data_IF_206191608725
#
_entry.id   IF_206191608725
#
_cell.length_a   1.000
_cell.length_b   1.000
_cell.length_c   1.000
_cell.angle_alpha   90.00
_cell.angle_beta   90.00
_cell.angle_gamma   90.00
#
_symmetry.space_group_name_H-M   'P 1'
#
loop_
_entity.id
_entity.type
_entity.pdbx_description
1 polymer ?
#
# COMPACT_ATOMS: atom_id res chain seq x y z
N UNK A 1 4.38 5.41 30.65
CA UNK A 1 4.58 3.59 31.25
C UNK A 1 2.91 2.80 30.38
N UNK A 2 2.48 3.16 30.10
CA UNK A 2 1.13 3.10 29.16
C UNK A 2 1.61 2.52 27.65
N UNK A 3 2.56 3.06 27.09
CA UNK A 3 2.93 3.27 25.67
C UNK A 3 3.92 2.40 25.39
N UNK A 4 4.84 2.08 26.37
CA UNK A 4 5.32 0.47 25.98
C UNK A 4 5.28 -0.50 26.30
N UNK A 5 3.81 -0.88 27.04
CA UNK A 5 3.28 -2.13 26.92
C UNK A 5 2.30 -2.24 26.18
N UNK A 6 1.81 -1.28 25.16
CA UNK A 6 0.98 -1.72 24.13
C UNK A 6 2.00 -1.74 22.35
N UNK A 7 2.90 -1.32 22.67
CA UNK A 7 3.77 -1.48 21.69
C UNK A 7 4.63 -2.79 22.15
N UNK A 8 4.84 -3.22 23.11
CA UNK A 8 5.08 -4.59 23.19
C UNK A 8 4.01 -5.78 22.73
N UNK A 9 2.85 -5.63 23.39
CA UNK A 9 2.25 -6.56 22.80
C UNK A 9 1.90 -6.52 21.61
N UNK A 10 1.84 -5.06 20.38
CA UNK A 10 1.45 -5.26 19.23
C UNK A 10 2.85 -6.16 18.36
N UNK A 11 4.09 -6.12 19.24
CA UNK A 11 5.12 -6.83 18.71
C UNK A 11 5.47 -7.98 18.88
N UNK A 12 4.24 -8.71 20.30
CA UNK A 12 4.24 -10.14 20.13
C UNK A 12 3.37 -10.33 19.73
N UNK A 13 1.92 -9.70 19.53
CA UNK A 13 1.21 -10.42 18.34
C UNK A 13 1.43 -10.56 17.15
N UNK A 14 2.00 -9.43 16.60
CA UNK A 14 3.16 -9.48 15.29
C UNK A 14 3.84 -10.59 14.96
N UNK A 15 4.54 -10.72 16.42
CA UNK A 15 5.56 -11.92 15.91
C UNK A 15 4.96 -13.02 16.15
N UNK A 16 3.80 -13.76 16.76
CA UNK A 16 2.88 -14.54 17.13
C UNK A 16 2.19 -14.53 15.72
N UNK A 17 1.90 -13.89 14.98
CA UNK A 17 0.89 -14.16 13.67
C UNK A 17 2.32 -14.08 12.64
N UNK A 18 3.51 -13.74 12.42
CA UNK A 18 5.07 -14.19 12.00
C UNK A 18 5.37 -15.56 12.26
N UNK A 19 5.43 -15.82 13.57
CA UNK A 19 5.33 -16.97 14.24
C UNK A 19 4.49 -18.26 13.52
N UNK A 20 3.46 -17.74 13.37
CA UNK A 20 1.86 -19.12 12.95
C UNK A 20 1.85 -18.79 11.22
N UNK A 21 2.04 -17.91 10.72
CA UNK A 21 2.40 -18.00 8.78
C UNK A 21 3.68 -18.59 8.79
N UNK A 22 4.97 -18.86 9.27
CA UNK A 22 6.33 -19.41 9.06
C UNK A 22 5.57 -20.55 9.02
N UNK A 23 4.98 -21.12 10.50
CA UNK A 23 4.82 -22.96 10.66
C UNK A 23 4.04 -23.19 10.04
N UNK A 24 2.74 -22.56 9.43
CA UNK A 24 1.83 -23.05 8.30
C UNK A 24 2.94 -23.15 7.22
N UNK A 25 3.13 -22.58 6.77
CA UNK A 25 4.09 -22.52 5.10
C UNK A 25 5.07 -23.65 5.45
N UNK A 26 5.51 -23.58 6.45
CA UNK A 26 6.82 -24.76 6.40
C UNK A 26 6.10 -26.06 6.53
N UNK A 27 4.87 -26.61 7.32
CA UNK A 27 3.89 -27.71 6.87
C UNK A 27 3.47 -27.95 5.69
N UNK A 28 3.63 -27.04 4.54
CA UNK A 28 3.12 -26.92 3.31
C UNK A 28 4.48 -27.70 2.26
N UNK A 29 5.43 -27.46 3.02
CA UNK A 29 6.56 -28.66 2.56
C UNK A 29 7.34 -27.98 1.74
N UNK A 30 7.86 -26.88 1.49
CA UNK A 30 8.87 -25.94 0.91
C UNK A 30 9.24 -24.87 1.37
N UNK A 31 10.17 -24.79 2.22
CA UNK A 31 10.71 -24.02 2.87
C UNK A 31 11.52 -22.88 2.41
N UNK A 32 11.84 -22.50 1.34
CA UNK A 32 11.60 -21.44 0.40
C UNK A 32 10.22 -20.23 1.16
N UNK A 33 9.14 -21.08 0.59
CA UNK A 33 7.72 -20.78 0.58
C UNK A 33 7.72 -19.99 2.16
N UNK A 34 8.48 -20.60 2.94
CA UNK A 34 8.15 -20.17 4.24
C UNK A 34 9.04 -18.93 4.65
N UNK A 35 10.16 -18.77 3.86
CA UNK A 35 11.14 -18.00 4.00
C UNK A 35 10.67 -16.46 3.39
N UNK A 36 9.95 -16.69 2.18
CA UNK A 36 9.49 -15.82 1.65
C UNK A 36 8.51 -15.09 2.21
N UNK A 37 7.15 -15.93 2.63
CA UNK A 37 6.28 -15.39 3.85
C UNK A 37 7.08 -14.71 5.09
N UNK A 38 7.83 -15.46 5.44
CA UNK A 38 8.50 -14.72 7.06
C UNK A 38 8.61 -12.97 6.69
N UNK A 39 9.70 -12.81 5.29
CA UNK A 39 9.93 -11.92 4.67
C UNK A 39 8.88 -10.74 4.70
N UNK A 40 8.14 -11.23 3.87
CA UNK A 40 6.71 -10.73 3.25
C UNK A 40 5.75 -10.15 4.99
N UNK A 41 5.63 -11.03 5.95
CA UNK A 41 5.50 -10.90 6.77
C UNK A 41 6.03 -9.57 7.68
N UNK A 42 6.88 -10.13 7.82
CA UNK A 42 8.08 -8.56 8.72
C UNK A 42 8.14 -7.48 7.59
N UNK A 43 7.64 -7.97 6.58
CA UNK A 43 7.54 -6.45 5.75
C UNK A 43 5.78 -5.94 6.02
N UNK A 44 4.83 -6.30 5.94
CA UNK A 44 3.68 -6.22 6.41
C UNK A 44 3.86 -5.72 7.68
N UNK A 45 4.27 -6.16 8.88
CA UNK A 45 4.18 -6.06 10.54
C UNK A 45 4.97 -4.15 10.01
N UNK A 46 6.36 -4.27 9.44
CA UNK A 46 7.01 -2.87 9.37
C UNK A 46 5.90 -2.08 8.90
N UNK A 47 5.18 -1.98 7.86
CA UNK A 47 4.24 -1.30 7.45
C UNK A 47 3.25 -0.79 8.30
N UNK A 48 2.81 -2.13 9.36
CA UNK A 48 1.78 -1.59 10.18
C UNK A 48 1.99 -0.44 11.08
N UNK A 49 3.37 -0.46 11.73
CA UNK A 49 3.91 0.11 12.19
C UNK A 49 4.74 1.72 11.88
N UNK A 50 4.80 1.61 10.83
CA UNK A 50 5.41 2.43 9.96
C UNK A 50 4.60 2.60 8.43
N UNK A 51 3.16 3.44 8.11
CA UNK A 51 2.43 3.25 6.95
C UNK A 51 3.41 4.04 6.25
N UNK A 52 4.07 4.45 6.53
CA UNK A 52 4.47 5.76 5.33
C UNK A 52 6.08 4.71 4.08
N UNK A 53 6.46 3.15 4.83
CA UNK A 53 7.29 2.72 4.21
C UNK A 53 6.06 1.81 2.64
N UNK A 54 4.71 1.75 3.42
CA UNK A 54 3.53 1.20 3.00
C UNK A 54 3.79 2.08 1.56
N UNK A 55 3.35 2.99 1.52
CA UNK A 55 3.57 4.07 0.60
C UNK A 55 4.74 3.81 -0.59
N UNK A 56 6.01 4.11 0.36
CA UNK A 56 6.87 3.57 -0.52
C UNK A 56 6.81 3.14 -1.41
N UNK A 57 6.30 1.87 -0.70
CA UNK A 57 6.79 0.27 -1.44
C UNK A 57 5.45 0.26 -2.44
N UNK A 58 4.77 0.85 -2.24
CA UNK A 58 3.38 0.93 -3.60
C UNK A 58 4.03 2.10 -4.41
N UNK A 59 3.94 2.85 -4.68
CA UNK A 59 4.93 4.03 -5.59
C UNK A 59 5.86 3.79 -6.38
N UNK A 60 6.73 2.60 -5.76
CA UNK A 60 7.97 1.81 -6.68
C UNK A 60 7.27 0.94 -7.42
N UNK A 61 6.12 0.23 -6.69
CA UNK A 61 5.84 -0.94 -7.34
C UNK A 61 4.74 -0.31 -8.46
N UNK A 62 4.36 0.62 -8.30
CA UNK A 62 3.33 1.26 -9.02
C UNK A 62 4.33 1.59 -10.77
N UNK A 63 5.64 1.58 -10.42
CA UNK A 63 6.15 2.34 -11.23
C UNK A 63 6.74 1.09 -12.20
N UNK A 64 7.11 0.30 -10.99
CA UNK A 64 7.78 -0.97 -11.93
C UNK A 64 6.68 -2.46 -12.39
N UNK A 65 5.49 -1.73 -13.15
CA UNK A 65 4.20 -2.12 -13.02
C UNK A 65 4.62 -3.58 -13.94
N UNK A 66 5.39 -3.84 -14.97
CA UNK A 66 6.04 -5.10 -15.51
C UNK A 66 7.11 -6.12 -14.37
N UNK A 67 7.36 -5.70 -13.15
CA UNK A 67 7.96 -6.25 -12.00
C UNK A 67 6.83 -7.05 -10.82
N UNK A 68 5.97 -6.20 -11.02
CA UNK A 68 4.69 -5.94 -10.10
C UNK A 68 3.84 -6.96 -10.94
N UNK A 69 3.82 -7.11 -11.97
CA UNK A 69 3.15 -8.01 -12.76
C UNK A 69 3.47 -9.48 -12.98
N UNK A 70 4.92 -10.45 -12.91
CA UNK A 70 6.05 -11.06 -13.22
C UNK A 70 5.64 -11.26 -11.65
N UNK A 71 5.84 -10.89 -10.44
CA UNK A 71 5.49 -11.10 -9.42
C UNK A 71 4.02 -11.55 -8.83
N UNK A 72 3.58 -11.36 -9.51
CA UNK A 72 1.70 -11.29 -9.14
C UNK A 72 1.26 -12.59 -10.29
N UNK A 73 2.11 -13.22 -10.88
CA UNK A 73 1.49 -13.72 -12.18
C UNK A 73 0.97 -15.42 -11.03
N UNK A 74 1.49 -15.47 -9.95
CA UNK A 74 1.66 -16.71 -9.38
C UNK A 74 0.56 -16.40 -8.26
N UNK A 75 -0.10 -15.46 -7.82
CA UNK A 75 -1.02 -14.76 -7.05
C UNK A 75 -2.60 -13.96 -7.60
N UNK A 76 -3.60 -14.92 -6.80
CA UNK A 76 -4.76 -14.29 -7.15
C UNK A 76 -5.11 -13.05 -7.03
N UNK A 77 -4.08 -11.96 -6.47
CA UNK A 77 -4.36 -11.07 -6.20
C UNK A 77 -3.33 -10.19 -6.37
N UNK A 78 -3.05 -8.77 -6.89
CA UNK A 78 -2.08 -7.89 -7.65
C UNK A 78 -1.61 -7.34 -6.02
N UNK A 79 -0.06 -7.97 -5.87
CA UNK A 79 0.84 -7.12 -4.77
C UNK A 79 0.74 -5.81 -4.34
N UNK A 80 0.27 -4.76 -5.84
CA UNK A 80 0.34 -4.10 -5.33
C UNK A 80 -1.18 -3.78 -4.60
N UNK A 81 -2.67 -4.55 -4.93
CA UNK A 81 -3.97 -4.48 -4.20
C UNK A 81 -3.08 -4.76 -3.02
N UNK A 82 -2.40 -5.49 -2.51
CA UNK A 82 -2.48 -6.42 -1.33
C UNK A 82 -1.43 -5.27 -0.77
N UNK A 83 0.14 -4.92 -0.77
CA UNK A 83 0.02 -3.46 -0.23
C UNK A 83 -0.44 -2.33 0.26
N UNK A 84 -1.46 -2.19 -1.07
CA UNK A 84 -2.30 -0.88 -0.42
C UNK A 84 -3.55 -1.02 0.87
N UNK A 85 -3.50 -2.52 0.68
CA UNK A 85 -4.71 -2.77 1.78
C UNK A 85 -4.11 -2.59 3.31
N UNK A 86 -3.15 -3.29 3.01
CA UNK A 86 -2.18 -3.26 4.19
C UNK A 86 -1.51 -2.08 4.72
N UNK A 87 -1.03 -1.54 3.74
CA UNK A 87 -1.15 0.04 4.11
C UNK A 87 -2.34 0.95 4.90
N UNK A 88 -3.21 0.94 4.32
CA UNK A 88 -4.66 0.92 4.67
C UNK A 88 -4.88 0.55 6.32
N UNK A 89 -4.54 -0.47 6.07
CA UNK A 89 -5.00 -1.02 7.32
C UNK A 89 -3.70 -0.27 8.56
N UNK A 90 -2.41 0.09 8.44
CA UNK A 90 -1.47 0.60 9.01
C UNK A 90 -1.77 1.75 9.27
N UNK A 91 -2.26 2.52 8.32
CA UNK A 91 -2.74 3.76 8.20
C UNK A 91 -4.13 3.54 9.88
N UNK A 92 -5.19 2.99 9.26
CA UNK A 92 -6.62 3.12 10.14
C UNK A 92 -6.12 2.67 11.57
N UNK A 93 -5.01 1.45 11.87
CA UNK A 93 -4.83 1.05 12.57
C UNK A 93 -3.90 1.92 13.98
N UNK A 94 -3.07 2.88 13.11
CA UNK A 94 -2.27 4.32 13.31
C UNK A 94 -3.54 5.64 14.16
N UNK A 95 -4.22 5.34 13.30
CA UNK A 95 -5.48 6.69 13.41
C UNK A 95 -6.06 6.32 14.66
N UNK A 96 -6.58 5.16 14.73
CA UNK A 96 -7.26 4.76 16.29
C UNK A 96 -6.14 5.58 17.65
N UNK A 97 -4.51 5.54 17.34
CA UNK A 97 -3.86 6.07 18.80
C UNK A 97 -3.87 7.47 18.18
N UNK A 98 -3.89 8.38 17.29
CA UNK A 98 -4.32 9.90 17.35
C UNK A 98 -5.44 10.07 17.84
N UNK A 99 -5.02 11.19 18.92
CA UNK A 99 -6.55 12.31 19.71
C UNK A 99 -7.54 12.48 18.65
N UNK A 100 -8.95 12.29 19.39
CA UNK A 100 -9.93 12.53 18.77
C UNK A 100 -10.07 13.57 17.53
N UNK A 101 -9.24 14.76 17.59
CA UNK A 101 -9.24 15.54 16.55
C UNK A 101 -9.12 15.84 15.74
N UNK A 102 -7.80 14.86 15.04
CA UNK A 102 -6.89 14.46 14.13
C UNK A 102 -7.35 13.39 13.74
N UNK A 103 -8.01 12.64 14.14
CA UNK A 103 -8.48 10.96 13.34
C UNK A 103 -8.55 11.08 12.07
N UNK A 104 -9.59 11.97 11.45
CA UNK A 104 -10.39 12.01 10.07
C UNK A 104 -8.79 12.67 8.97
N UNK A 105 -7.98 13.13 9.49
CA UNK A 105 -6.96 13.66 8.95
C UNK A 105 -7.05 14.99 8.86
N UNK A 106 -5.67 15.63 8.24
CA UNK A 106 -5.82 17.58 8.51
C UNK A 106 -6.79 17.84 7.86
N UNK A 107 -7.21 19.11 8.04
CA UNK A 107 -8.56 19.83 7.79
C UNK A 107 -8.24 20.47 6.14
N UNK A 108 -6.89 20.04 5.36
CA UNK A 108 -6.98 20.13 4.52
C UNK A 108 -7.78 20.65 3.17
N UNK A 109 -7.86 21.49 2.60
CA UNK A 109 -8.95 21.77 1.44
C UNK A 109 -9.29 20.61 0.21
N UNK A 110 -8.34 20.03 0.31
CA UNK A 110 -7.48 18.62 -1.17
C UNK A 110 -8.18 17.52 -0.53
N UNK A 111 -8.26 17.51 0.91
CA UNK A 111 -9.41 16.04 1.34
C UNK A 111 -10.65 16.20 1.02
N UNK A 112 -11.12 17.40 1.27
CA UNK A 112 -12.74 17.61 1.20
C UNK A 112 -13.22 17.33 -0.87
N UNK A 113 -12.20 17.88 -1.60
CA UNK A 113 -12.27 17.63 -2.60
C UNK A 113 -12.35 16.02 -2.98
N UNK A 114 -11.13 15.90 -2.56
CA UNK A 114 -10.63 14.48 -2.74
C UNK A 114 -12.44 13.41 -2.39
N UNK A 115 -12.81 13.52 -0.96
CA UNK A 115 -13.92 13.17 -1.05
C UNK A 115 -15.48 13.59 -1.97
N UNK A 116 -15.86 14.36 -1.85
CA UNK A 116 -16.46 14.95 -3.22
C UNK A 116 -16.52 14.27 -4.31
N UNK A 117 -15.31 14.29 -4.80
CA UNK A 117 -14.76 13.52 -6.17
C UNK A 117 -15.16 12.01 -5.81
N UNK A 118 -14.99 11.40 -5.16
CA UNK A 118 -15.53 10.03 -4.59
C UNK A 118 -16.84 9.77 -4.43
N UNK A 119 -17.51 10.79 -4.02
CA UNK A 119 -18.45 10.88 -4.24
C UNK A 119 -19.78 10.94 -5.03
N UNK A 120 -18.94 11.64 -5.88
CA UNK A 120 -19.55 11.87 -7.78
C UNK A 120 -19.17 10.88 -8.30
N UNK A 121 -17.69 10.21 -8.10
CA UNK A 121 -17.66 8.71 -8.62
C UNK A 121 -18.67 7.92 -8.28
N UNK A 122 -18.85 7.46 -7.12
CA UNK A 122 -20.02 6.61 -6.67
C UNK A 122 -21.63 7.21 -7.44
N UNK A 123 -22.00 8.26 -7.57
CA UNK A 123 -23.14 8.64 -8.30
C UNK A 123 -23.12 8.48 -9.56
N UNK A 124 -22.12 8.51 -10.47
CA UNK A 124 -21.32 8.21 -11.46
C UNK A 124 -21.72 6.90 -12.12
N UNK A 125 -21.03 5.91 -10.87
CA UNK A 125 -21.24 4.04 -11.55
C UNK A 125 -22.51 4.24 -11.39
N UNK A 126 -23.29 4.73 -10.21
CA UNK A 126 -24.97 4.44 -9.94
C UNK A 126 -25.59 4.51 -11.15
N UNK A 127 -25.51 5.52 -11.63
CA UNK A 127 -26.48 6.16 -13.15
C UNK A 127 -25.68 5.59 -14.87
N UNK A 128 -24.60 4.49 -14.72
CA UNK A 128 -24.41 3.86 -15.73
C UNK A 128 -24.75 3.34 -16.22
N UNK A 129 -25.15 2.88 -17.90
CA UNK A 129 -25.66 1.97 -18.44
C UNK A 129 -24.86 0.44 -18.57
N UNK A 130 -23.49 0.62 -18.36
CA UNK A 130 -22.41 -0.17 -18.82
C UNK A 130 -21.54 -0.43 -17.63
N UNK A 131 -22.33 -1.41 -17.11
CA UNK A 131 -21.42 -2.20 -15.20
C UNK A 131 -19.57 -2.46 -15.84
N UNK A 132 -19.25 -3.27 -16.99
CA UNK A 132 -18.20 -3.61 -17.25
C UNK A 132 -16.92 -2.26 -16.87
N UNK A 133 -17.58 -1.06 -17.57
CA UNK A 133 -16.75 0.00 -18.02
C UNK A 133 -16.86 1.18 -16.57
N UNK A 134 -18.32 1.08 -16.07
CA UNK A 134 -17.99 1.64 -14.61
C UNK A 134 -16.69 0.58 -13.71
N UNK A 135 -16.89 -0.89 -13.62
CA UNK A 135 -16.00 -1.13 -12.57
C UNK A 135 -15.18 -1.01 -13.01
N UNK A 136 -14.01 -0.81 -14.03
CA UNK A 136 -13.00 -0.78 -14.53
C UNK A 136 -12.25 0.98 -13.92
N UNK A 137 -13.33 1.62 -14.29
CA UNK A 137 -13.48 2.90 -13.85
C UNK A 137 -13.43 3.49 -12.51
N UNK A 138 -14.42 2.89 -11.91
CA UNK A 138 -14.03 2.62 -10.27
C UNK A 138 -12.43 2.61 -9.70
N UNK A 139 -12.29 1.16 -10.14
CA UNK A 139 -11.03 0.69 -9.82
C UNK A 139 -10.39 1.83 -9.58
N UNK A 140 -9.80 2.02 -11.26
CA UNK A 140 -8.38 3.19 -11.75
C UNK A 140 -8.47 4.43 -10.91
N UNK A 141 -9.82 4.89 -10.70
CA UNK A 141 -9.99 6.37 -10.37
C UNK A 141 -10.25 6.49 -8.78
N UNK A 142 -10.61 5.00 -8.38
CA UNK A 142 -10.70 4.64 -6.98
C UNK A 142 -9.39 4.72 -6.44
N UNK A 143 -8.69 3.79 -6.79
CA UNK A 143 -6.99 3.41 -6.85
C UNK A 143 -6.29 4.92 -6.33
N UNK A 144 -6.15 6.07 -7.97
CA UNK A 144 -5.86 6.98 -7.44
C UNK A 144 -5.99 8.00 -6.38
N UNK A 145 -6.99 7.67 -5.82
CA UNK A 145 -8.09 8.53 -4.99
C UNK A 145 -7.27 8.07 -3.77
N UNK A 146 -7.19 6.70 -3.40
CA UNK A 146 -6.89 6.05 -2.18
C UNK A 146 -5.08 6.43 -1.99
N UNK A 147 -4.23 6.72 -3.20
CA UNK A 147 -3.31 6.85 -3.22
C UNK A 147 -3.15 8.78 -2.79
N UNK A 148 -3.67 9.10 -3.28
CA UNK A 148 -3.71 10.29 -3.04
C UNK A 148 -3.85 10.86 -1.46
N UNK A 149 -5.40 9.45 -1.23
CA UNK A 149 -5.21 10.07 0.59
C UNK A 149 -4.12 9.42 1.53
N UNK A 150 -3.54 8.85 0.77
CA UNK A 150 -2.43 8.08 1.67
C UNK A 150 -1.60 8.81 1.75
N UNK A 151 -0.95 9.83 0.25
CA UNK A 151 0.05 10.68 0.15
C UNK A 151 0.15 11.79 1.22
N UNK A 152 -1.41 12.30 1.15
CA UNK A 152 -1.72 13.80 1.97
C UNK A 152 -1.65 13.10 3.10
N UNK A 153 -2.34 12.28 3.78
CA UNK A 153 -2.20 11.80 5.34
C UNK A 153 -0.74 11.27 6.07
N UNK A 154 0.25 10.68 5.21
CA UNK A 154 1.13 9.86 5.29
C UNK A 154 2.24 11.37 5.24
N UNK A 155 2.45 11.94 4.09
CA UNK A 155 3.33 12.57 3.79
C UNK A 155 3.36 14.17 4.80
N UNK A 156 4.25 14.09 5.82
CA UNK A 156 4.13 15.46 6.85
C UNK A 156 5.23 16.91 6.71
N UNK A 157 6.50 15.90 6.11
CA UNK A 157 7.33 16.44 6.19
C UNK A 157 8.26 16.48 4.95
N UNK A 158 9.29 18.05 4.67
CA UNK A 158 9.91 18.12 3.33
C UNK A 158 10.03 17.03 2.67
N UNK A 159 11.47 16.04 3.72
CA UNK A 159 12.00 15.24 3.28
C UNK A 159 11.30 13.74 2.52
N UNK A 160 10.46 13.62 2.85
CA UNK A 160 9.44 12.09 2.68
C UNK A 160 8.67 13.13 1.13
N UNK A 161 9.04 13.92 0.29
CA UNK A 161 8.27 13.85 -0.78
C UNK A 161 9.49 14.45 -1.60
N UNK A 162 10.57 14.80 -0.89
CA UNK A 162 12.28 14.37 -1.17
C UNK A 162 12.43 13.07 -2.15
N UNK A 163 12.30 11.92 -0.96
CA UNK A 163 11.98 10.66 -1.18
C UNK A 163 11.53 10.13 -1.91
N UNK A 164 10.26 10.25 -2.00
CA UNK A 164 9.19 10.00 -2.89
C UNK A 164 9.58 10.38 -4.53
N UNK A 165 9.70 11.22 -4.41
CA UNK A 165 10.17 12.31 -6.09
C UNK A 165 11.77 11.14 -6.36
N UNK A 166 12.17 11.29 -5.30
CA UNK A 166 13.72 10.04 -5.89
C UNK A 166 13.51 8.66 -6.30
N UNK A 167 12.41 8.37 -5.62
CA UNK A 167 12.07 7.05 -6.08
C UNK A 167 11.40 6.80 -7.07
N UNK A 168 10.64 7.79 -7.42
CA UNK A 168 10.03 8.02 -8.81
C UNK A 168 11.00 7.99 -10.22
N UNK A 169 11.88 8.98 -9.91
CA UNK A 169 12.90 9.13 -10.97
C UNK A 169 13.68 7.81 -11.54
N UNK A 170 14.44 7.47 -9.75
CA UNK A 170 14.89 5.99 -10.25
C UNK A 170 14.20 4.94 -10.88
N UNK A 171 13.04 4.73 -9.82
CA UNK A 171 12.42 4.17 -10.90
C UNK A 171 11.64 3.93 -12.57
N UNK A 172 11.50 5.50 -12.50
CA UNK A 172 11.32 5.54 -14.05
C UNK A 172 12.78 5.40 -15.28
N UNK A 173 13.50 6.01 -14.20
CA UNK A 173 14.86 5.83 -14.91
C UNK A 173 14.99 4.34 -15.38
N UNK A 174 14.96 3.08 -14.26
CA UNK A 174 15.20 1.88 -14.07
C UNK A 174 14.03 1.38 -15.37
N UNK A 175 12.86 1.24 -15.45
CA UNK A 175 11.86 1.29 -16.26
C UNK A 175 12.27 1.19 -17.78
N UNK A 176 12.60 2.84 -18.17
CA UNK A 176 13.45 3.34 -19.39
C UNK A 176 14.69 2.43 -19.53
N UNK A 177 15.29 1.93 -18.72
CA UNK A 177 16.54 1.61 -18.78
C UNK A 177 16.16 -0.55 -19.46
N UNK A 178 15.16 -0.51 -19.29
CA UNK A 178 14.33 -2.15 -19.61
C UNK A 178 13.96 -1.90 -20.46
N UNK A 179 12.99 -1.06 -20.87
CA UNK A 179 12.51 -0.86 -22.32
C UNK A 179 13.42 -0.82 -23.61
N UNK A 180 14.82 0.15 -22.94
CA UNK A 180 15.68 0.55 -24.10
C UNK A 180 16.34 -1.17 -24.12
N UNK A 181 16.37 -2.18 -23.15
CA UNK A 181 17.38 -3.43 -23.34
C UNK A 181 17.00 -4.11 -23.89
N UNK A 182 15.29 -4.40 -23.99
CA UNK A 182 14.05 -5.42 -24.79
C UNK A 182 14.28 -5.10 -26.18
N UNK A 183 14.24 -3.39 -26.51
CA UNK A 183 14.46 -3.27 -27.99
C UNK A 183 15.64 -3.35 -28.94
N UNK A 184 17.31 -3.77 -28.23
CA UNK A 184 18.09 -3.87 -28.66
C UNK A 184 18.38 -5.37 -28.92
N UNK A 185 17.96 -6.11 -28.17
CA UNK A 185 18.30 -7.37 -28.20
C UNK A 185 17.37 -7.98 -29.32
#
# INVERSE_FOLDING_TARGET
MREKITIGLIATLGAGMMGFVIVVAIMIGSPLIGLIAAIGAGGAAMILVRPFWGLLAIVTFAQLDTFANILSEDLPISIVKLLTVVTLGGVIANSYREPRADRIGPREPALRYAVIFGLALFLTGLYADDPKWVAWSIEKLGGMLVLFYLMVRLVRERWQVDIIVLIIVGSTLFSSAIVVYDYTL
#
